data_IF_466015687786
#
_entry.id   IF_466015687786
#
_cell.length_a   1.000
_cell.length_b   1.000
_cell.length_c   1.000
_cell.angle_alpha   90.00
_cell.angle_beta   90.00
_cell.angle_gamma   90.00
#
_symmetry.space_group_name_H-M   'P 1'
#
loop_
_entity.id
_entity.type
_entity.pdbx_description
1 polymer ?
2 polymer ?
3 water ?
#
# COMPACT_ATOMS: atom_id res chain seq x y z
N UNK A 2 1.30 -15.70 -1.48
CA UNK A 2 2.39 -15.62 -2.47
C UNK A 2 3.51 -14.65 -2.13
N UNK A 3 3.31 -13.85 -1.09
CA UNK A 3 4.36 -12.92 -0.65
C UNK A 3 5.66 -13.61 -0.20
N UNK A 4 6.78 -13.07 -0.66
CA UNK A 4 8.11 -13.53 -0.23
C UNK A 4 8.35 -13.03 1.17
N UNK A 5 9.31 -13.63 1.87
CA UNK A 5 9.63 -13.15 3.20
C UNK A 5 10.11 -11.69 3.11
N UNK A 6 10.75 -11.30 2.01
CA UNK A 6 11.17 -9.93 1.82
C UNK A 6 9.98 -8.98 1.69
N UNK A 7 8.96 -9.43 0.98
CA UNK A 7 7.75 -8.63 0.81
C UNK A 7 7.00 -8.51 2.13
N UNK A 8 7.02 -9.58 2.92
CA UNK A 8 6.34 -9.59 4.21
C UNK A 8 7.05 -8.65 5.17
N UNK A 9 8.39 -8.76 5.20
CA UNK A 9 9.19 -7.84 5.98
C UNK A 9 8.94 -6.39 5.58
N UNK A 10 8.86 -6.13 4.30
CA UNK A 10 8.56 -4.77 3.86
C UNK A 10 7.17 -4.31 4.33
N UNK A 11 6.18 -5.19 4.28
CA UNK A 11 4.83 -4.86 4.82
C UNK A 11 4.88 -4.53 6.29
N UNK A 12 5.70 -5.26 7.04
CA UNK A 12 5.81 -5.03 8.48
C UNK A 12 6.49 -3.67 8.72
N UNK A 13 7.55 -3.40 7.96
CA UNK A 13 8.23 -2.11 8.09
C UNK A 13 7.23 -0.97 7.72
N UNK A 14 6.47 -1.20 6.66
CA UNK A 14 5.44 -0.23 6.23
C UNK A 14 4.37 0.07 7.29
N UNK A 15 3.95 -0.96 8.00
CA UNK A 15 3.01 -0.82 9.10
C UNK A 15 3.61 0.00 10.25
N UNK A 16 4.81 -0.32 10.68
CA UNK A 16 5.43 0.45 11.75
C UNK A 16 5.70 1.87 11.29
N UNK A 17 5.99 2.03 10.01
CA UNK A 17 6.27 3.36 9.51
C UNK A 17 5.00 4.22 9.55
N UNK A 18 3.86 3.58 9.34
CA UNK A 18 2.58 4.28 9.36
C UNK A 18 2.35 4.85 10.79
N UNK A 19 2.57 4.00 11.79
CA UNK A 19 2.45 4.40 13.19
C UNK A 19 3.38 5.56 13.55
N UNK A 20 4.65 5.47 13.17
CA UNK A 20 5.61 6.50 13.51
C UNK A 20 5.32 7.83 12.78
N UNK A 21 5.08 7.74 11.48
CA UNK A 21 4.80 8.93 10.68
C UNK A 21 3.56 9.69 11.18
N UNK A 22 2.53 8.94 11.58
CA UNK A 22 1.27 9.54 11.97
C UNK A 22 1.28 9.92 13.47
N UNK A 23 2.41 9.66 14.12
CA UNK A 23 2.62 9.94 15.56
C UNK A 23 1.60 9.21 16.40
N UNK A 24 1.36 7.94 16.10
CA UNK A 24 0.35 7.18 16.80
C UNK A 24 0.93 6.42 17.97
N UNK A 25 2.06 6.91 18.48
CA UNK A 25 2.79 6.19 19.53
C UNK A 25 3.62 7.24 20.27
N UNK A 26 4.01 6.97 21.51
CA UNK A 26 4.87 7.92 22.23
C UNK A 26 6.20 8.12 21.49
N UNK A 27 6.93 9.18 21.86
CA UNK A 27 8.21 9.40 21.22
C UNK A 27 9.17 8.27 21.54
N UNK A 28 9.14 7.72 22.75
CA UNK A 28 10.07 6.64 23.09
C UNK A 28 9.68 5.38 22.30
N UNK A 29 8.38 5.17 22.12
CA UNK A 29 7.95 4.03 21.34
C UNK A 29 8.31 4.15 19.86
N UNK A 30 8.22 5.38 19.35
CA UNK A 30 8.64 5.65 17.98
C UNK A 30 10.15 5.36 17.86
N UNK A 31 10.94 5.74 18.87
CA UNK A 31 12.37 5.42 18.82
C UNK A 31 12.59 3.90 18.76
N UNK A 32 11.83 3.13 19.54
CA UNK A 32 11.96 1.67 19.50
C UNK A 32 11.58 1.10 18.14
N UNK A 33 10.46 1.58 17.55
CA UNK A 33 10.10 1.07 16.23
C UNK A 33 11.13 1.48 15.19
N UNK A 34 11.73 2.67 15.33
CA UNK A 34 12.77 3.06 14.38
C UNK A 34 13.95 2.06 14.39
N UNK A 35 14.44 1.72 15.58
CA UNK A 35 15.45 0.66 15.69
C UNK A 35 14.94 -0.66 15.07
N UNK A 36 13.70 -1.03 15.40
CA UNK A 36 13.12 -2.27 14.86
C UNK A 36 13.09 -2.21 13.32
N UNK A 37 12.66 -1.08 12.76
CA UNK A 37 12.61 -0.96 11.26
C UNK A 37 14.01 -1.09 10.64
N UNK A 38 15.01 -0.44 11.24
CA UNK A 38 16.35 -0.60 10.71
C UNK A 38 16.83 -2.04 10.79
N UNK A 39 16.59 -2.72 11.94
CA UNK A 39 16.97 -4.14 12.10
C UNK A 39 16.29 -5.06 11.07
N UNK A 40 15.01 -4.83 10.81
CA UNK A 40 14.32 -5.67 9.85
C UNK A 40 14.88 -5.48 8.46
N UNK A 41 15.09 -4.22 8.10
CA UNK A 41 15.63 -3.85 6.81
C UNK A 41 17.01 -4.47 6.61
N UNK A 42 17.82 -4.37 7.65
CA UNK A 42 19.14 -4.98 7.61
C UNK A 42 19.04 -6.48 7.43
N UNK A 43 18.15 -7.10 8.19
CA UNK A 43 18.02 -8.56 8.17
C UNK A 43 17.58 -9.07 6.83
N UNK A 44 16.70 -8.34 6.15
CA UNK A 44 16.15 -8.83 4.89
C UNK A 44 16.80 -8.27 3.65
N UNK A 45 17.78 -7.40 3.85
CA UNK A 45 18.62 -6.94 2.77
C UNK A 45 18.08 -5.82 1.92
N UNK A 46 17.10 -5.07 2.43
CA UNK A 46 16.69 -3.89 1.67
C UNK A 46 16.91 -2.60 2.45
N UNK A 47 16.94 -1.47 1.77
CA UNK A 47 17.01 -0.21 2.48
C UNK A 47 15.61 0.13 2.92
N UNK A 48 15.54 0.63 4.11
CA UNK A 48 14.29 1.14 4.62
C UNK A 48 13.56 2.12 3.67
N UNK A 49 14.31 3.00 2.99
CA UNK A 49 13.71 3.96 2.06
C UNK A 49 13.23 3.30 0.76
N UNK A 50 13.61 2.03 0.57
CA UNK A 50 13.20 1.27 -0.61
C UNK A 50 11.82 0.60 -0.47
N UNK A 51 11.28 0.60 0.74
CA UNK A 51 10.04 -0.11 1.02
C UNK A 51 8.85 0.36 0.17
N UNK A 52 8.68 1.68 0.04
CA UNK A 52 7.56 2.25 -0.71
C UNK A 52 7.59 1.81 -2.17
N UNK A 53 8.79 1.79 -2.72
CA UNK A 53 9.00 1.33 -4.07
C UNK A 53 8.70 -0.14 -4.24
N UNK A 54 9.21 -0.96 -3.34
CA UNK A 54 8.90 -2.40 -3.30
C UNK A 54 7.38 -2.67 -3.28
N UNK A 55 6.67 -2.03 -2.35
CA UNK A 55 5.23 -2.28 -2.23
C UNK A 55 4.45 -1.56 -3.30
N UNK A 56 5.10 -0.64 -4.02
CA UNK A 56 4.43 0.21 -4.96
C UNK A 56 4.40 -0.36 -6.38
N UNK A 57 5.14 -1.43 -6.63
CA UNK A 57 5.12 -2.01 -7.98
C UNK A 57 3.75 -2.55 -8.33
N UNK A 58 3.33 -2.25 -9.56
CA UNK A 58 2.11 -2.83 -10.11
C UNK A 58 2.15 -4.34 -9.99
N UNK A 59 3.32 -4.91 -10.22
CA UNK A 59 3.43 -6.35 -10.19
C UNK A 59 3.08 -6.90 -8.82
N UNK A 60 3.65 -6.30 -7.77
CA UNK A 60 3.32 -6.75 -6.41
C UNK A 60 1.82 -6.53 -6.12
N UNK A 61 1.34 -5.33 -6.40
CA UNK A 61 -0.08 -5.01 -6.13
C UNK A 61 -0.98 -6.04 -6.81
N UNK A 62 -0.67 -6.37 -8.07
CA UNK A 62 -1.53 -7.27 -8.83
C UNK A 62 -1.50 -8.70 -8.33
N UNK A 63 -0.30 -9.20 -8.00
CA UNK A 63 -0.20 -10.53 -7.44
C UNK A 63 -0.90 -10.66 -6.07
N UNK A 64 -0.82 -9.60 -5.27
CA UNK A 64 -1.34 -9.61 -3.93
C UNK A 64 -2.84 -9.54 -4.06
N UNK A 65 -3.30 -8.83 -5.09
CA UNK A 65 -4.71 -8.74 -5.33
C UNK A 65 -5.21 -10.09 -5.76
N UNK A 66 -4.47 -10.77 -6.64
CA UNK A 66 -4.85 -12.12 -7.05
C UNK A 66 -4.88 -13.10 -5.86
N UNK A 67 -3.95 -12.96 -4.91
CA UNK A 67 -3.99 -13.81 -3.71
C UNK A 67 -5.28 -13.59 -2.94
N UNK A 68 -5.59 -12.32 -2.70
CA UNK A 68 -6.81 -11.93 -2.01
C UNK A 68 -8.07 -12.41 -2.70
N UNK A 69 -8.17 -12.19 -4.01
CA UNK A 69 -9.33 -12.68 -4.80
C UNK A 69 -9.28 -14.19 -5.04
N UNK A 70 -8.22 -14.84 -4.56
CA UNK A 70 -7.93 -16.26 -4.78
C UNK A 70 -7.85 -16.65 -6.27
N UNK B 2 -10.05 -6.94 13.64
CA UNK B 2 -10.30 -6.93 15.07
C UNK B 2 -9.11 -7.44 15.89
N UNK B 3 -7.91 -7.54 15.31
CA UNK B 3 -6.75 -7.89 16.12
C UNK B 3 -6.31 -6.63 16.88
N UNK B 4 -6.05 -6.75 18.18
CA UNK B 4 -5.50 -5.64 18.97
C UNK B 4 -4.09 -5.30 18.48
N UNK B 5 -3.57 -4.14 18.88
CA UNK B 5 -2.18 -3.78 18.53
C UNK B 5 -1.17 -4.78 19.12
N UNK B 6 -1.43 -5.23 20.34
CA UNK B 6 -0.55 -6.22 20.94
C UNK B 6 -0.59 -7.55 20.16
N UNK B 7 -1.77 -7.93 19.70
CA UNK B 7 -1.93 -9.17 18.95
C UNK B 7 -1.16 -9.09 17.66
N UNK B 8 -1.26 -7.95 16.98
CA UNK B 8 -0.51 -7.76 15.74
C UNK B 8 0.98 -7.85 16.00
N UNK B 9 1.43 -7.16 17.05
CA UNK B 9 2.85 -7.17 17.42
C UNK B 9 3.30 -8.58 17.77
N UNK B 10 2.48 -9.33 18.51
CA UNK B 10 2.85 -10.70 18.84
C UNK B 10 2.88 -11.62 17.61
N UNK B 11 1.98 -11.44 16.65
CA UNK B 11 2.10 -12.20 15.38
C UNK B 11 3.37 -11.90 14.57
N UNK B 12 3.83 -10.67 14.67
CA UNK B 12 5.01 -10.25 13.97
C UNK B 12 6.17 -10.91 14.66
N UNK B 13 6.19 -10.84 15.97
CA UNK B 13 7.30 -11.47 16.71
C UNK B 13 7.37 -12.98 16.43
N UNK B 14 6.22 -13.62 16.43
CA UNK B 14 6.11 -15.03 16.06
C UNK B 14 6.65 -15.36 14.64
N UNK B 15 6.33 -14.50 13.68
CA UNK B 15 6.82 -14.66 12.31
C UNK B 15 8.34 -14.59 12.23
N UNK B 16 8.90 -13.56 12.83
CA UNK B 16 10.37 -13.43 12.89
C UNK B 16 11.02 -14.59 13.63
N UNK B 17 10.40 -15.05 14.70
CA UNK B 17 11.00 -16.17 15.45
C UNK B 17 11.12 -17.45 14.58
N UNK B 18 10.15 -17.67 13.70
CA UNK B 18 10.16 -18.82 12.80
C UNK B 18 11.22 -18.65 11.71
N UNK B 19 11.42 -17.42 11.25
CA UNK B 19 12.48 -17.16 10.28
C UNK B 19 13.83 -17.45 10.90
N UNK B 20 14.04 -16.98 12.12
CA UNK B 20 15.32 -17.26 12.76
C UNK B 20 15.50 -18.74 13.05
N UNK B 21 14.46 -19.34 13.60
CA UNK B 21 14.55 -20.73 14.04
C UNK B 21 14.79 -21.67 12.87
N UNK B 22 14.29 -21.34 11.69
CA UNK B 22 14.54 -22.19 10.53
C UNK B 22 15.78 -21.78 9.76
N UNK B 23 16.50 -20.79 10.27
CA UNK B 23 17.73 -20.30 9.65
C UNK B 23 17.54 -19.84 8.22
N UNK B 24 16.46 -19.09 7.97
CA UNK B 24 16.16 -18.64 6.60
C UNK B 24 16.91 -17.37 6.23
N UNK B 25 17.54 -16.72 7.22
CA UNK B 25 18.46 -15.64 6.96
C UNK B 25 19.75 -15.94 7.77
N UNK B 26 20.79 -15.16 7.53
CA UNK B 26 22.10 -15.37 8.16
C UNK B 26 22.07 -15.20 9.67
N UNK B 27 23.14 -15.62 10.34
CA UNK B 27 23.21 -15.46 11.77
C UNK B 27 23.23 -13.99 12.16
N UNK B 28 23.85 -13.16 11.33
CA UNK B 28 23.90 -11.71 11.57
C UNK B 28 22.48 -11.14 11.41
N UNK B 29 21.78 -11.64 10.41
CA UNK B 29 20.36 -11.27 10.24
C UNK B 29 19.54 -11.66 11.45
N UNK B 30 19.82 -12.86 11.99
CA UNK B 30 19.08 -13.27 13.17
C UNK B 30 19.37 -12.38 14.38
N UNK B 31 20.63 -12.05 14.59
CA UNK B 31 21.00 -11.06 15.59
C UNK B 31 20.11 -9.83 15.49
N UNK B 32 19.97 -9.28 14.27
CA UNK B 32 19.21 -8.05 14.07
C UNK B 32 17.74 -8.25 14.35
N UNK B 33 17.19 -9.40 13.95
CA UNK B 33 15.79 -9.68 14.20
C UNK B 33 15.51 -9.88 15.70
N UNK B 34 16.47 -10.42 16.42
CA UNK B 34 16.27 -10.59 17.84
C UNK B 34 16.15 -9.23 18.50
N UNK B 35 16.96 -8.28 18.05
CA UNK B 35 16.87 -6.91 18.61
C UNK B 35 15.51 -6.30 18.20
N UNK B 36 15.12 -6.50 16.96
CA UNK B 36 13.80 -6.01 16.50
C UNK B 36 12.68 -6.46 17.38
N UNK B 37 12.66 -7.76 17.67
CA UNK B 37 11.61 -8.34 18.49
C UNK B 37 11.54 -7.73 19.88
N UNK B 38 12.68 -7.46 20.50
CA UNK B 38 12.67 -6.78 21.79
C UNK B 38 12.14 -5.33 21.68
N UNK B 39 12.49 -4.61 20.61
CA UNK B 39 11.99 -3.25 20.41
C UNK B 39 10.51 -3.25 20.12
N UNK B 40 10.03 -4.28 19.44
CA UNK B 40 8.60 -4.36 19.11
C UNK B 40 7.79 -4.62 20.36
N UNK B 41 8.29 -5.53 21.18
CA UNK B 41 7.65 -5.84 22.45
C UNK B 41 7.58 -4.60 23.35
N UNK B 42 8.65 -3.85 23.40
CA UNK B 42 8.67 -2.62 24.18
C UNK B 42 7.69 -1.56 23.65
N UNK B 43 7.73 -1.30 22.34
CA UNK B 43 6.84 -0.33 21.68
C UNK B 43 5.36 -0.58 21.98
N UNK B 44 4.98 -1.86 22.06
CA UNK B 44 3.56 -2.19 22.19
C UNK B 44 3.20 -2.70 23.60
N UNK B 45 4.18 -2.61 24.51
CA UNK B 45 3.87 -2.66 25.92
C UNK B 45 3.70 -4.06 26.47
N UNK B 46 4.40 -5.04 25.91
CA UNK B 46 4.35 -6.39 26.48
C UNK B 46 5.77 -6.97 26.54
N UNK B 47 5.93 -8.12 27.18
CA UNK B 47 7.23 -8.80 27.18
C UNK B 47 7.31 -9.89 26.11
N UNK B 48 8.49 -10.03 25.51
CA UNK B 48 8.63 -10.90 24.35
C UNK B 48 8.29 -12.35 24.68
N UNK B 49 8.52 -12.71 25.92
CA UNK B 49 8.26 -14.08 26.37
C UNK B 49 6.76 -14.31 26.29
N UNK B 50 6.00 -13.26 26.60
CA UNK B 50 4.54 -13.33 26.61
C UNK B 50 3.94 -13.66 25.26
N UNK B 51 4.55 -13.15 24.18
CA UNK B 51 4.06 -13.36 22.80
C UNK B 51 3.36 -14.71 22.59
N UNK C 2 42.88 9.92 15.17
CA UNK C 2 41.97 11.04 15.38
C UNK C 2 40.66 10.57 15.98
N UNK C 3 40.34 11.11 17.16
CA UNK C 3 39.22 10.64 17.96
C UNK C 3 37.87 10.61 17.22
N UNK C 4 37.08 9.62 17.59
CA UNK C 4 35.70 9.54 17.16
C UNK C 4 34.80 9.88 18.34
N UNK C 5 34.05 10.97 18.23
CA UNK C 5 33.10 11.32 19.28
C UNK C 5 31.78 10.58 19.06
N UNK C 6 31.56 9.51 19.82
CA UNK C 6 30.35 8.69 19.70
C UNK C 6 29.28 9.03 20.73
N UNK C 7 28.03 8.94 20.30
CA UNK C 7 26.91 8.97 21.25
C UNK C 7 26.45 7.52 21.47
N UNK C 8 26.25 7.13 22.72
CA UNK C 8 25.77 5.78 23.02
C UNK C 8 24.37 5.90 23.60
N UNK C 9 23.35 5.47 22.86
CA UNK C 9 21.96 5.72 23.24
C UNK C 9 21.23 4.42 23.59
N UNK C 10 20.71 4.33 24.81
CA UNK C 10 19.90 3.17 25.21
C UNK C 10 18.41 3.56 25.21
N UNK C 11 17.60 2.82 24.46
CA UNK C 11 16.20 3.18 24.27
C UNK C 11 15.30 2.40 25.21
N UNK C 12 15.72 1.20 25.58
CA UNK C 12 14.98 0.41 26.57
C UNK C 12 14.88 1.20 27.87
N UNK C 13 13.65 1.38 28.36
CA UNK C 13 13.47 2.04 29.65
C UNK C 13 14.21 1.29 30.77
N UNK C 14 14.96 2.03 31.61
CA UNK C 14 15.12 3.48 31.64
C UNK C 14 16.20 3.96 30.69
N UNK C 15 15.83 4.84 29.78
CA UNK C 15 16.73 5.24 28.73
C UNK C 15 17.92 6.02 29.28
N UNK C 16 19.03 6.00 28.54
CA UNK C 16 20.12 6.97 28.72
C UNK C 16 20.75 7.37 27.38
N UNK C 17 21.51 8.46 27.41
CA UNK C 17 22.29 8.87 26.25
C UNK C 17 23.60 9.49 26.72
N UNK C 18 24.71 8.81 26.45
CA UNK C 18 26.00 9.33 26.90
C UNK C 18 27.01 9.46 25.76
N UNK C 19 28.09 10.16 26.00
CA UNK C 19 29.07 10.45 24.94
C UNK C 19 30.50 10.14 25.39
N UNK C 20 31.34 9.71 24.44
CA UNK C 20 32.73 9.47 24.80
C UNK C 20 33.55 9.45 23.53
N UNK C 21 34.80 9.86 23.62
CA UNK C 21 35.71 9.86 22.49
C UNK C 21 36.48 8.55 22.50
N UNK C 22 36.49 7.89 21.36
CA UNK C 22 37.24 6.66 21.19
C UNK C 22 38.20 6.81 20.03
N UNK C 23 39.18 5.92 19.96
CA UNK C 23 40.09 5.88 18.81
C UNK C 23 39.52 5.00 17.68
N UNK C 24 39.74 5.39 16.42
CA UNK C 24 39.36 4.52 15.29
C UNK C 24 39.95 3.12 15.42
N UNK C 25 41.07 2.98 16.15
CA UNK C 25 41.70 1.68 16.35
C UNK C 25 41.17 0.93 17.59
N UNK C 26 40.25 1.53 18.33
CA UNK C 26 39.52 0.79 19.37
C UNK C 26 38.61 -0.26 18.76
N UNK C 27 38.20 -1.25 19.54
CA UNK C 27 37.29 -2.28 19.05
C UNK C 27 35.91 -2.08 19.70
N UNK C 28 34.91 -2.78 19.15
CA UNK C 28 33.58 -2.80 19.76
C UNK C 28 33.65 -3.27 21.22
N UNK C 29 34.52 -4.22 21.50
CA UNK C 29 34.71 -4.67 22.89
C UNK C 29 35.00 -3.49 23.82
N UNK C 30 35.78 -2.51 23.34
CA UNK C 30 36.16 -1.39 24.17
C UNK C 30 35.00 -0.50 24.48
N UNK C 31 34.06 -0.39 23.54
CA UNK C 31 32.88 0.42 23.82
C UNK C 31 32.02 -0.24 24.92
N UNK C 32 31.86 -1.56 24.84
CA UNK C 32 31.17 -2.29 25.90
C UNK C 32 31.91 -2.15 27.22
N UNK C 33 33.23 -2.24 27.16
CA UNK C 33 34.02 -2.05 28.39
C UNK C 33 33.80 -0.64 28.99
N UNK C 34 33.68 0.39 28.14
CA UNK C 34 33.33 1.73 28.57
C UNK C 34 31.98 1.76 29.30
N UNK C 35 31.00 1.06 28.73
CA UNK C 35 29.67 1.06 29.34
C UNK C 35 29.72 0.46 30.75
N UNK C 36 30.52 -0.56 30.92
CA UNK C 36 30.73 -1.15 32.24
C UNK C 36 31.48 -0.19 33.16
N UNK C 37 32.45 0.53 32.60
CA UNK C 37 33.13 1.56 33.40
C UNK C 37 32.16 2.65 33.87
N UNK C 38 31.08 2.83 33.13
CA UNK C 38 30.08 3.85 33.43
C UNK C 38 28.93 3.25 34.23
N UNK C 39 29.11 1.98 34.62
CA UNK C 39 28.14 1.26 35.43
C UNK C 39 26.75 1.18 34.79
N UNK C 40 26.73 0.92 33.49
CA UNK C 40 25.49 0.73 32.75
C UNK C 40 25.17 -0.76 32.69
N UNK C 41 26.19 -1.57 32.98
CA UNK C 41 26.08 -3.02 32.96
C UNK C 41 27.24 -3.63 33.76
N UNK C 42 27.17 -4.93 34.07
CA UNK C 42 28.18 -5.60 34.89
C UNK C 42 29.13 -6.53 34.12
N UNK C 43 28.74 -6.97 32.93
CA UNK C 43 29.54 -7.84 32.10
C UNK C 43 29.28 -7.55 30.62
N UNK C 44 30.30 -7.68 29.79
CA UNK C 44 30.14 -7.37 28.36
C UNK C 44 29.06 -8.22 27.70
N UNK C 45 28.89 -9.45 28.20
CA UNK C 45 27.84 -10.33 27.64
C UNK C 45 26.43 -9.75 27.78
N UNK C 46 26.23 -8.79 28.67
CA UNK C 46 24.91 -8.17 28.83
C UNK C 46 24.60 -7.10 27.80
N UNK C 47 25.58 -6.76 26.98
CA UNK C 47 25.43 -5.58 26.12
C UNK C 47 25.40 -5.95 24.63
N UNK C 48 24.41 -5.42 23.90
CA UNK C 48 24.43 -5.43 22.44
C UNK C 48 24.57 -4.01 21.91
N UNK C 49 25.34 -3.87 20.84
CA UNK C 49 25.53 -2.56 20.22
C UNK C 49 25.15 -2.69 18.78
N UNK C 50 24.50 -1.65 18.25
CA UNK C 50 24.08 -1.63 16.89
C UNK C 50 24.42 -0.32 16.24
N UNK C 51 24.72 -0.38 14.94
CA UNK C 51 24.75 0.83 14.14
C UNK C 51 23.64 0.66 13.12
N UNK C 52 22.61 1.50 13.25
CA UNK C 52 21.42 1.37 12.45
C UNK C 52 20.93 -0.05 12.69
N UNK C 53 20.72 -0.88 11.68
CA UNK C 53 20.17 -2.17 12.10
C UNK C 53 21.16 -3.32 12.24
N UNK C 54 22.44 -2.97 12.19
CA UNK C 54 23.53 -4.00 12.24
C UNK C 54 24.03 -4.20 13.68
N UNK C 55 23.93 -5.45 14.16
CA UNK C 55 24.47 -5.83 15.45
C UNK C 55 25.99 -5.98 15.34
N UNK C 56 26.73 -5.28 16.20
CA UNK C 56 28.18 -5.14 16.05
C UNK C 56 28.92 -6.16 16.89
N UNK C 57 29.78 -6.93 16.23
CA UNK C 57 30.54 -7.97 16.92
C UNK C 57 31.74 -7.38 17.59
N UNK C 58 32.14 -7.99 18.71
CA UNK C 58 33.16 -7.44 19.58
C UNK C 58 34.50 -7.20 18.90
N UNK C 59 34.80 -8.03 17.91
CA UNK C 59 36.13 -7.96 17.31
C UNK C 59 36.26 -6.85 16.27
N UNK C 60 35.13 -6.26 15.87
CA UNK C 60 35.17 -5.16 14.90
C UNK C 60 35.93 -3.94 15.39
N UNK C 61 36.71 -3.33 14.51
CA UNK C 61 37.33 -2.03 14.82
C UNK C 61 36.39 -0.87 14.53
N UNK C 62 36.46 0.16 15.38
CA UNK C 62 35.62 1.31 15.22
C UNK C 62 35.77 1.90 13.83
N UNK C 63 36.98 1.85 13.26
CA UNK C 63 37.16 2.39 11.90
C UNK C 63 36.39 1.55 10.86
N UNK C 64 36.07 0.29 11.20
CA UNK C 64 35.34 -0.56 10.27
C UNK C 64 33.89 -0.09 10.13
N UNK C 65 33.40 0.66 11.11
CA UNK C 65 31.98 1.12 11.15
C UNK C 65 31.72 2.26 10.17
N UNK C 66 32.80 2.96 9.86
CA UNK C 66 32.80 4.16 9.06
C UNK C 66 31.75 5.14 9.55
N UNK C 67 31.86 5.50 10.82
CA UNK C 67 30.95 6.49 11.38
C UNK C 67 31.52 7.87 11.09
N UNK C 68 30.73 8.90 11.36
CA UNK C 68 31.19 10.27 11.25
C UNK C 68 32.06 10.63 12.49
N UNK C 69 32.86 11.66 12.37
CA UNK C 69 33.73 12.08 13.50
C UNK C 69 32.95 12.51 14.73
N UNK C 70 31.72 13.01 14.56
CA UNK C 70 31.00 13.56 15.71
C UNK C 70 29.48 13.54 15.59
N UNK C 71 28.91 12.82 14.62
CA UNK C 71 27.44 12.88 14.45
C UNK C 71 26.75 11.53 14.57
N UNK C 72 27.50 10.50 14.94
CA UNK C 72 26.92 9.14 14.89
C UNK C 72 26.52 8.61 16.24
N UNK C 73 25.51 7.72 16.22
CA UNK C 73 24.94 7.15 17.44
C UNK C 73 24.95 5.64 17.38
N UNK C 74 25.45 5.03 18.44
CA UNK C 74 25.45 3.58 18.59
C UNK C 74 24.25 3.25 19.49
N UNK C 75 23.39 2.34 19.05
CA UNK C 75 22.27 1.89 19.88
C UNK C 75 22.72 0.84 20.87
N UNK C 76 22.28 0.97 22.11
CA UNK C 76 22.71 0.08 23.20
C UNK C 76 21.49 -0.71 23.68
N UNK C 77 21.60 -2.04 23.68
CA UNK C 77 20.59 -2.90 24.30
C UNK C 77 21.26 -3.58 25.48
N UNK C 78 20.60 -3.56 26.63
CA UNK C 78 21.16 -4.18 27.83
C UNK C 78 20.14 -5.16 28.42
N UNK C 79 20.56 -6.41 28.57
CA UNK C 79 19.74 -7.41 29.26
C UNK C 79 20.51 -7.93 30.47
N UNK C 80 20.11 -7.49 31.67
CA UNK C 80 20.85 -7.78 32.92
C UNK C 80 21.26 -9.25 33.12
N UNK D 2 -10.13 -10.72 5.86
CA UNK D 2 -10.84 -9.72 6.67
C UNK D 2 -11.18 -8.43 5.94
N UNK D 3 -10.65 -8.24 4.74
CA UNK D 3 -10.99 -7.07 3.93
C UNK D 3 -12.48 -6.96 3.59
N UNK D 4 -13.03 -5.76 3.75
CA UNK D 4 -14.42 -5.47 3.36
C UNK D 4 -14.45 -5.35 1.86
N UNK D 5 -15.64 -5.45 1.27
CA UNK D 5 -15.75 -5.28 -0.16
C UNK D 5 -15.29 -3.87 -0.54
N UNK D 6 -15.45 -2.88 0.34
CA UNK D 6 -14.97 -1.54 0.06
C UNK D 6 -13.44 -1.48 0.01
N UNK D 7 -12.82 -2.21 0.92
CA UNK D 7 -11.37 -2.27 0.97
C UNK D 7 -10.81 -2.98 -0.24
N UNK D 8 -11.51 -4.02 -0.68
CA UNK D 8 -11.11 -4.79 -1.85
C UNK D 8 -11.24 -3.95 -3.11
N UNK D 9 -12.37 -3.25 -3.22
CA UNK D 9 -12.54 -2.33 -4.31
C UNK D 9 -11.48 -1.27 -4.32
N UNK D 10 -11.12 -0.75 -3.16
CA UNK D 10 -10.08 0.27 -3.12
C UNK D 10 -8.72 -0.34 -3.57
N UNK D 11 -8.43 -1.57 -3.17
CA UNK D 11 -7.18 -2.26 -3.63
C UNK D 11 -7.17 -2.41 -5.16
N UNK D 12 -8.35 -2.70 -5.73
CA UNK D 12 -8.45 -2.87 -7.19
C UNK D 12 -8.23 -1.52 -7.86
N UNK D 13 -8.84 -0.48 -7.32
CA UNK D 13 -8.63 0.86 -7.88
C UNK D 13 -7.14 1.24 -7.76
N UNK D 14 -6.54 0.92 -6.63
CA UNK D 14 -5.13 1.21 -6.38
C UNK D 14 -4.17 0.51 -7.38
N UNK D 15 -4.53 -0.72 -7.72
CA UNK D 15 -3.77 -1.50 -8.73
C UNK D 15 -3.88 -0.86 -10.11
N UNK D 16 -5.10 -0.53 -10.54
CA UNK D 16 -5.26 0.12 -11.84
C UNK D 16 -4.59 1.48 -11.85
N UNK D 17 -4.62 2.14 -10.71
CA UNK D 17 -4.00 3.45 -10.63
C UNK D 17 -2.48 3.34 -10.81
N UNK D 18 -1.90 2.27 -10.29
CA UNK D 18 -0.47 2.05 -10.41
C UNK D 18 -0.09 1.93 -11.91
N UNK D 19 -0.86 1.13 -12.64
CA UNK D 19 -0.66 0.95 -14.07
C UNK D 19 -0.78 2.27 -14.84
N UNK D 20 -1.83 3.05 -14.59
CA UNK D 20 -2.02 4.31 -15.31
C UNK D 20 -0.95 5.34 -14.97
N UNK D 21 -0.67 5.50 -13.68
CA UNK D 21 0.32 6.48 -13.22
C UNK D 21 1.71 6.19 -13.79
N UNK D 22 2.07 4.92 -13.85
CA UNK D 22 3.40 4.52 -14.30
C UNK D 22 3.46 4.37 -15.83
N UNK D 23 2.33 4.64 -16.49
CA UNK D 23 2.20 4.56 -17.94
C UNK D 23 2.53 3.18 -18.45
N UNK D 24 2.01 2.16 -17.75
CA UNK D 24 2.30 0.79 -18.13
C UNK D 24 1.27 0.21 -19.07
N UNK D 25 0.60 1.10 -19.81
CA UNK D 25 -0.52 0.69 -20.67
C UNK D 25 -0.65 1.75 -21.74
N UNK D 26 -1.24 1.41 -22.89
CA UNK D 26 -1.43 2.42 -23.94
C UNK D 26 -2.31 3.56 -23.41
N UNK D 27 -2.33 4.69 -24.12
CA UNK D 27 -3.18 5.78 -23.71
C UNK D 27 -4.65 5.40 -23.78
N UNK D 28 -5.05 4.61 -24.77
CA UNK D 28 -6.46 4.22 -24.88
C UNK D 28 -6.80 3.27 -23.73
N UNK D 29 -5.86 2.41 -23.37
CA UNK D 29 -6.10 1.49 -22.27
C UNK D 29 -6.18 2.25 -20.93
N UNK D 30 -5.35 3.28 -20.79
CA UNK D 30 -5.40 4.12 -19.58
C UNK D 30 -6.77 4.83 -19.54
N UNK D 31 -7.28 5.29 -20.69
CA UNK D 31 -8.62 5.89 -20.71
C UNK D 31 -9.68 4.89 -20.23
N UNK D 32 -9.60 3.64 -20.70
CA UNK D 32 -10.52 2.60 -20.21
C UNK D 32 -10.41 2.34 -18.72
N UNK D 33 -9.19 2.22 -18.18
CA UNK D 33 -9.08 2.01 -16.76
C UNK D 33 -9.58 3.22 -15.97
N UNK D 34 -9.40 4.44 -16.50
CA UNK D 34 -9.89 5.62 -15.80
C UNK D 34 -11.43 5.56 -15.65
N UNK D 35 -12.14 5.24 -16.73
CA UNK D 35 -13.58 4.97 -16.62
C UNK D 35 -13.88 3.85 -15.62
N UNK D 36 -13.13 2.77 -15.69
CA UNK D 36 -13.33 1.65 -14.75
C UNK D 36 -13.13 2.12 -13.31
N UNK D 37 -12.08 2.91 -13.05
CA UNK D 37 -11.81 3.37 -11.65
C UNK D 37 -12.96 4.27 -11.16
N UNK D 38 -13.44 5.16 -12.01
CA UNK D 38 -14.58 6.00 -11.62
C UNK D 38 -15.81 5.15 -11.32
N UNK D 39 -16.12 4.17 -12.18
CA UNK D 39 -17.25 3.25 -11.95
C UNK D 39 -17.14 2.46 -10.64
N UNK D 40 -15.96 1.98 -10.32
CA UNK D 40 -15.81 1.19 -9.12
C UNK D 40 -16.02 2.07 -7.89
N UNK D 41 -15.43 3.26 -7.95
CA UNK D 41 -15.50 4.22 -6.85
C UNK D 41 -16.95 4.63 -6.61
N UNK D 42 -17.66 4.88 -7.73
CA UNK D 42 -19.07 5.20 -7.65
C UNK D 42 -19.86 4.06 -7.05
N UNK D 43 -19.57 2.84 -7.50
CA UNK D 43 -20.30 1.67 -7.04
C UNK D 43 -20.12 1.41 -5.57
N UNK D 44 -18.92 1.65 -5.05
CA UNK D 44 -18.65 1.31 -3.67
C UNK D 44 -18.74 2.48 -2.72
N UNK D 45 -19.02 3.66 -3.26
CA UNK D 45 -19.34 4.81 -2.42
C UNK D 45 -18.16 5.58 -1.88
N UNK D 46 -16.98 5.44 -2.50
CA UNK D 46 -15.88 6.30 -2.07
C UNK D 46 -15.38 7.18 -3.21
N UNK D 47 -14.66 8.26 -2.89
CA UNK D 47 -14.06 9.06 -3.93
C UNK D 47 -12.78 8.39 -4.32
N UNK D 48 -12.55 8.37 -5.60
CA UNK D 48 -11.30 7.84 -6.12
C UNK D 48 -10.06 8.43 -5.42
N UNK D 49 -10.07 9.70 -5.11
CA UNK D 49 -8.97 10.36 -4.42
C UNK D 49 -8.85 9.95 -2.95
N UNK D 50 -9.86 9.30 -2.42
CA UNK D 50 -9.85 8.83 -1.04
C UNK D 50 -9.12 7.49 -0.85
N UNK D 51 -8.82 6.82 -1.96
CA UNK D 51 -8.26 5.47 -1.91
C UNK D 51 -6.93 5.38 -1.12
N UNK D 52 -6.01 6.32 -1.38
CA UNK D 52 -4.71 6.34 -0.70
C UNK D 52 -4.85 6.44 0.81
N UNK D 53 -5.77 7.28 1.22
CA UNK D 53 -6.09 7.44 2.62
C UNK D 53 -6.67 6.20 3.23
N UNK D 54 -7.65 5.60 2.56
CA UNK D 54 -8.26 4.33 2.98
C UNK D 54 -7.19 3.23 3.20
N UNK D 55 -6.34 3.02 2.19
CA UNK D 55 -5.34 1.95 2.28
C UNK D 55 -4.17 2.36 3.16
N UNK D 56 -4.10 3.64 3.50
CA UNK D 56 -2.98 4.17 4.25
C UNK D 56 -3.15 4.13 5.76
N UNK D 57 -4.35 3.83 6.24
CA UNK D 57 -4.55 3.78 7.69
C UNK D 57 -3.71 2.67 8.31
N UNK D 58 -3.08 3.00 9.43
CA UNK D 58 -2.39 2.01 10.23
C UNK D 58 -3.29 0.85 10.57
N UNK D 59 -4.55 1.17 10.84
CA UNK D 59 -5.49 0.13 11.22
C UNK D 59 -5.66 -0.88 10.10
N UNK D 60 -5.86 -0.40 8.87
CA UNK D 60 -6.01 -1.32 7.74
C UNK D 60 -4.70 -2.12 7.53
N UNK D 61 -3.58 -1.41 7.50
CA UNK D 61 -2.27 -2.07 7.30
C UNK D 61 -2.08 -3.17 8.33
N UNK D 62 -2.39 -2.88 9.59
CA UNK D 62 -2.16 -3.85 10.66
C UNK D 62 -3.05 -5.07 10.58
N UNK D 63 -4.34 -4.85 10.31
CA UNK D 63 -5.26 -5.96 10.15
C UNK D 63 -4.90 -6.86 8.95
N UNK D 64 -4.44 -6.24 7.87
CA UNK D 64 -4.14 -6.94 6.65
C UNK D 64 -2.88 -7.73 6.90
N UNK D 65 -1.99 -7.15 7.71
CA UNK D 65 -0.79 -7.84 8.07
C UNK D 65 -1.12 -9.02 8.92
N UNK D 66 -2.03 -8.85 9.88
CA UNK D 66 -2.48 -9.97 10.69
C UNK D 66 -3.13 -11.08 9.83
N UNK D 67 -3.91 -10.72 8.80
CA UNK D 67 -4.49 -11.73 7.91
C UNK D 67 -3.39 -12.53 7.24
N UNK D 68 -2.42 -11.83 6.69
CA UNK D 68 -1.27 -12.45 6.03
C UNK D 68 -0.47 -13.35 6.95
N UNK D 69 -0.13 -12.86 8.15
CA UNK D 69 0.59 -13.68 9.14
C UNK D 69 -0.31 -14.72 9.83
N UNK D 70 -1.59 -14.72 9.45
CA UNK D 70 -2.63 -15.55 10.06
C UNK D 70 -2.79 -15.36 11.58
N UNK E 2 2.60 -17.52 -10.75
CA UNK E 2 2.50 -16.07 -10.96
C UNK E 2 1.39 -15.69 -11.98
N UNK E 3 0.46 -14.82 -11.59
CA UNK E 3 -0.72 -14.56 -12.44
C UNK E 3 -0.40 -13.59 -13.56
N UNK E 4 -0.82 -13.91 -14.78
CA UNK E 4 -0.66 -12.97 -15.91
C UNK E 4 -1.58 -11.76 -15.69
N UNK E 5 -1.34 -10.67 -16.42
CA UNK E 5 -2.20 -9.49 -16.33
C UNK E 5 -3.66 -9.83 -16.71
N UNK E 6 -3.83 -10.71 -17.70
CA UNK E 6 -5.19 -11.10 -18.09
C UNK E 6 -5.85 -11.92 -16.97
N UNK E 7 -5.07 -12.74 -16.30
CA UNK E 7 -5.64 -13.56 -15.23
C UNK E 7 -6.08 -12.68 -14.06
N UNK E 8 -5.27 -11.67 -13.75
CA UNK E 8 -5.63 -10.74 -12.67
C UNK E 8 -6.91 -10.02 -13.06
N UNK E 9 -6.97 -9.51 -14.29
CA UNK E 9 -8.18 -8.83 -14.81
C UNK E 9 -9.39 -9.72 -14.78
N UNK E 10 -9.23 -10.98 -15.18
CA UNK E 10 -10.35 -11.91 -15.11
C UNK E 10 -10.79 -12.23 -13.68
N UNK E 11 -9.86 -12.34 -12.72
CA UNK E 11 -10.31 -12.50 -11.31
C UNK E 11 -11.09 -11.29 -10.77
N UNK E 12 -10.72 -10.09 -11.24
CA UNK E 12 -11.35 -8.88 -10.80
C UNK E 12 -12.74 -8.90 -11.39
N UNK E 13 -12.83 -9.22 -12.66
CA UNK E 13 -14.18 -9.28 -13.30
C UNK E 13 -15.10 -10.31 -12.61
N UNK E 14 -14.53 -11.46 -12.31
CA UNK E 14 -15.23 -12.48 -11.54
C UNK E 14 -15.73 -12.00 -10.13
N UNK E 15 -14.89 -11.25 -9.43
CA UNK E 15 -15.24 -10.72 -8.11
C UNK E 15 -16.43 -9.75 -8.23
N UNK E 16 -16.33 -8.80 -9.15
CA UNK E 16 -17.44 -7.86 -9.38
C UNK E 16 -18.72 -8.57 -9.81
N UNK E 17 -18.59 -9.60 -10.64
CA UNK E 17 -19.79 -10.33 -11.09
C UNK E 17 -20.54 -10.96 -9.90
N UNK E 18 -19.81 -11.43 -8.90
CA UNK E 18 -20.40 -12.05 -7.71
C UNK E 18 -21.04 -10.98 -6.83
N UNK E 19 -20.45 -9.79 -6.77
CA UNK E 19 -21.07 -8.70 -6.02
C UNK E 19 -22.40 -8.32 -6.65
N UNK E 20 -22.41 -8.19 -7.97
CA UNK E 20 -23.66 -7.84 -8.63
C UNK E 20 -24.69 -8.95 -8.49
N UNK E 21 -24.25 -10.17 -8.74
CA UNK E 21 -25.17 -11.30 -8.75
C UNK E 21 -25.80 -11.54 -7.40
N UNK E 22 -25.11 -11.23 -6.31
CA UNK E 22 -25.70 -11.39 -5.00
C UNK E 22 -26.37 -10.12 -4.50
N UNK E 23 -26.41 -9.10 -5.36
CA UNK E 23 -27.06 -7.84 -5.01
C UNK E 23 -26.50 -7.19 -3.76
N UNK E 24 -25.17 -7.16 -3.63
CA UNK E 24 -24.53 -6.60 -2.44
C UNK E 24 -24.37 -5.10 -2.52
N UNK E 25 -24.62 -4.53 -3.71
CA UNK E 25 -24.68 -3.09 -3.86
C UNK E 25 -25.97 -2.80 -4.66
N UNK E 26 -26.33 -1.53 -4.78
CA UNK E 26 -27.57 -1.13 -5.45
C UNK E 26 -27.58 -1.45 -6.93
N UNK E 27 -28.76 -1.33 -7.54
CA UNK E 27 -28.86 -1.57 -8.96
C UNK E 27 -28.07 -0.57 -9.76
N UNK E 28 -28.00 0.66 -9.26
CA UNK E 28 -27.21 1.72 -9.92
C UNK E 28 -25.73 1.35 -9.80
N UNK E 29 -25.35 0.86 -8.64
CA UNK E 29 -23.98 0.37 -8.44
C UNK E 29 -23.67 -0.76 -9.41
N UNK E 30 -24.64 -1.66 -9.60
CA UNK E 30 -24.41 -2.76 -10.53
C UNK E 30 -24.24 -2.26 -11.97
N UNK E 31 -25.08 -1.31 -12.38
CA UNK E 31 -24.88 -0.65 -13.65
C UNK E 31 -23.44 -0.20 -13.83
N UNK E 32 -22.89 0.49 -12.82
CA UNK E 32 -21.54 1.03 -12.91
C UNK E 32 -20.49 -0.08 -12.99
N UNK E 33 -20.68 -1.14 -12.22
CA UNK E 33 -19.72 -2.24 -12.23
C UNK E 33 -19.77 -3.00 -13.57
N UNK E 34 -20.95 -3.06 -14.20
CA UNK E 34 -21.02 -3.72 -15.49
C UNK E 34 -20.20 -2.94 -16.49
N UNK E 35 -20.26 -1.61 -16.42
CA UNK E 35 -19.43 -0.79 -17.33
C UNK E 35 -17.94 -1.02 -17.00
N UNK E 36 -17.61 -1.02 -15.72
CA UNK E 36 -16.22 -1.27 -15.31
C UNK E 36 -15.67 -2.54 -15.93
N UNK E 37 -16.43 -3.62 -15.80
CA UNK E 37 -16.01 -4.93 -16.31
C UNK E 37 -15.72 -4.90 -17.81
N UNK E 38 -16.56 -4.21 -18.57
CA UNK E 38 -16.26 -4.04 -20.01
C UNK E 38 -14.99 -3.23 -20.27
N UNK E 39 -14.73 -2.19 -19.48
CA UNK E 39 -13.54 -1.37 -19.68
C UNK E 39 -12.30 -2.16 -19.25
N UNK E 40 -12.46 -3.05 -18.26
CA UNK E 40 -11.30 -3.81 -17.75
C UNK E 40 -10.93 -4.85 -18.81
N UNK E 41 -11.94 -5.49 -19.36
CA UNK E 41 -11.74 -6.48 -20.43
C UNK E 41 -11.04 -5.84 -21.64
N UNK E 42 -11.46 -4.65 -22.00
CA UNK E 42 -10.85 -3.93 -23.08
C UNK E 42 -9.40 -3.54 -22.79
N UNK E 43 -9.15 -2.95 -21.62
CA UNK E 43 -7.79 -2.54 -21.22
C UNK E 43 -6.78 -3.69 -21.28
N UNK E 44 -7.21 -4.92 -20.96
CA UNK E 44 -6.27 -6.03 -20.84
C UNK E 44 -6.42 -7.01 -22.00
N UNK E 45 -7.25 -6.64 -22.96
CA UNK E 45 -7.19 -7.25 -24.28
C UNK E 45 -7.89 -8.59 -24.37
N UNK E 46 -9.00 -8.75 -23.65
CA UNK E 46 -9.78 -9.98 -23.79
C UNK E 46 -11.26 -9.61 -23.80
N UNK E 47 -12.13 -10.59 -24.06
CA UNK E 47 -13.56 -10.34 -23.99
C UNK E 47 -14.16 -10.82 -22.66
N UNK E 48 -15.16 -10.09 -22.16
CA UNK E 48 -15.65 -10.33 -20.82
C UNK E 48 -16.26 -11.72 -20.71
N UNK E 49 -16.82 -12.17 -21.82
CA UNK E 49 -17.48 -13.44 -21.89
C UNK E 49 -16.45 -14.50 -21.61
N UNK E 50 -15.24 -14.21 -22.09
CA UNK E 50 -14.12 -15.14 -22.06
C UNK E 50 -13.60 -15.47 -20.66
N UNK E 51 -13.71 -14.49 -19.74
CA UNK E 51 -13.25 -14.61 -18.33
C UNK E 51 -13.34 -16.05 -17.75
N UNK F 2 -30.25 28.12 -21.35
CA UNK F 2 -28.90 28.37 -21.85
C UNK F 2 -28.17 27.08 -22.18
N UNK F 3 -27.72 26.97 -23.43
CA UNK F 3 -27.11 25.76 -23.97
C UNK F 3 -25.98 25.16 -23.12
N UNK F 4 -25.95 23.84 -23.10
CA UNK F 4 -24.84 23.10 -22.54
C UNK F 4 -24.03 22.50 -23.67
N UNK F 5 -22.78 22.92 -23.83
CA UNK F 5 -21.91 22.33 -24.84
C UNK F 5 -21.26 21.05 -24.28
N UNK F 6 -21.80 19.90 -24.67
CA UNK F 6 -21.30 18.62 -24.19
C UNK F 6 -20.32 17.94 -25.17
N UNK F 7 -19.33 17.27 -24.62
CA UNK F 7 -18.50 16.38 -25.42
C UNK F 7 -18.99 14.94 -25.17
N UNK F 8 -19.17 14.16 -26.22
CA UNK F 8 -19.60 12.79 -26.07
C UNK F 8 -18.47 11.89 -26.53
N UNK F 9 -17.83 11.17 -25.60
CA UNK F 9 -16.61 10.42 -25.90
C UNK F 9 -16.81 8.91 -25.79
N UNK F 10 -16.55 8.18 -26.88
CA UNK F 10 -16.60 6.71 -26.85
C UNK F 10 -15.16 6.14 -26.84
N UNK F 11 -14.83 5.35 -25.82
CA UNK F 11 -13.47 4.88 -25.62
C UNK F 11 -13.30 3.49 -26.19
N UNK F 12 -14.40 2.72 -26.21
CA UNK F 12 -14.38 1.40 -26.85
C UNK F 12 -13.96 1.57 -28.30
N UNK F 13 -12.91 0.84 -28.71
CA UNK F 13 -12.49 0.87 -30.10
C UNK F 13 -13.63 0.38 -31.00
N UNK F 14 -13.91 1.11 -32.09
CA UNK F 14 -13.21 2.28 -32.62
C UNK F 14 -13.70 3.56 -31.95
N UNK F 15 -12.78 4.26 -31.30
CA UNK F 15 -13.17 5.41 -30.50
C UNK F 15 -13.74 6.54 -31.35
N UNK F 16 -14.56 7.39 -30.74
CA UNK F 16 -14.92 8.71 -31.30
C UNK F 16 -15.04 9.77 -30.21
N UNK F 17 -15.02 11.03 -30.62
CA UNK F 17 -15.31 12.14 -29.72
C UNK F 17 -16.07 13.23 -30.46
N UNK F 18 -17.32 13.46 -30.10
CA UNK F 18 -18.12 14.45 -30.82
C UNK F 18 -18.74 15.48 -29.87
N UNK F 19 -19.22 16.58 -30.42
CA UNK F 19 -19.73 17.67 -29.57
C UNK F 19 -21.10 18.16 -30.05
N UNK F 20 -21.94 18.59 -29.12
CA UNK F 20 -23.26 19.11 -29.49
C UNK F 20 -23.80 19.94 -28.34
N UNK F 21 -24.57 20.96 -28.69
CA UNK F 21 -25.19 21.82 -27.71
C UNK F 21 -26.58 21.27 -27.41
N UNK F 22 -26.87 21.11 -26.13
CA UNK F 22 -28.17 20.65 -25.70
C UNK F 22 -28.75 21.68 -24.72
N UNK F 23 -30.05 21.58 -24.48
CA UNK F 23 -30.69 22.41 -23.47
C UNK F 23 -30.65 21.74 -22.10
N UNK F 24 -30.49 22.52 -21.02
CA UNK F 24 -30.58 21.95 -19.66
C UNK F 24 -31.88 21.21 -19.42
N UNK F 25 -32.91 21.54 -20.18
CA UNK F 25 -34.20 20.86 -20.05
C UNK F 25 -34.33 19.63 -20.97
N UNK F 26 -33.30 19.32 -21.75
CA UNK F 26 -33.28 18.04 -22.48
C UNK F 26 -33.09 16.90 -21.49
N UNK F 27 -33.42 15.67 -21.91
CA UNK F 27 -33.22 14.52 -21.05
C UNK F 27 -32.05 13.70 -21.59
N UNK F 28 -31.62 12.73 -20.79
CA UNK F 28 -30.59 11.76 -21.23
C UNK F 28 -31.07 11.02 -22.49
N UNK F 29 -32.36 10.74 -22.58
CA UNK F 29 -32.91 10.07 -23.78
C UNK F 29 -32.54 10.89 -25.03
N UNK F 30 -32.60 12.20 -24.93
CA UNK F 30 -32.31 13.07 -26.06
C UNK F 30 -30.88 12.96 -26.52
N UNK F 31 -29.95 12.76 -25.58
CA UNK F 31 -28.57 12.63 -25.99
C UNK F 31 -28.36 11.30 -26.74
N UNK F 32 -28.99 10.23 -26.27
CA UNK F 32 -28.94 8.96 -27.00
C UNK F 32 -29.60 9.12 -28.36
N UNK F 33 -30.71 9.83 -28.40
CA UNK F 33 -31.34 10.09 -29.72
C UNK F 33 -30.40 10.86 -30.66
N UNK F 34 -29.65 11.84 -30.14
CA UNK F 34 -28.61 12.52 -30.91
C UNK F 34 -27.57 11.54 -31.48
N UNK F 35 -27.14 10.59 -30.65
CA UNK F 35 -26.13 9.64 -31.09
C UNK F 35 -26.66 8.80 -32.27
N UNK F 36 -27.92 8.45 -32.21
CA UNK F 36 -28.55 7.74 -33.33
C UNK F 36 -28.67 8.63 -34.55
N UNK F 37 -28.99 9.90 -34.33
CA UNK F 37 -29.01 10.85 -35.46
C UNK F 37 -27.64 10.98 -36.13
N UNK F 38 -26.58 10.69 -35.38
CA UNK F 38 -25.21 10.80 -35.86
C UNK F 38 -24.71 9.43 -36.33
N UNK F 39 -25.63 8.48 -36.35
CA UNK F 39 -25.36 7.12 -36.82
C UNK F 39 -24.22 6.45 -36.06
N UNK F 40 -24.22 6.61 -34.74
CA UNK F 40 -23.26 5.97 -33.86
C UNK F 40 -23.88 4.67 -33.34
N UNK F 41 -25.20 4.56 -33.48
CA UNK F 41 -25.96 3.39 -33.03
C UNK F 41 -27.33 3.38 -33.73
N UNK F 42 -28.04 2.26 -33.63
CA UNK F 42 -29.31 2.07 -34.32
C UNK F 42 -30.56 2.16 -33.42
N UNK F 43 -30.39 1.94 -32.11
CA UNK F 43 -31.49 2.00 -31.15
C UNK F 43 -30.95 2.51 -29.79
N UNK F 44 -31.78 3.25 -29.07
CA UNK F 44 -31.33 3.79 -27.78
C UNK F 44 -30.90 2.70 -26.80
N UNK F 45 -31.51 1.53 -26.91
CA UNK F 45 -31.14 0.42 -26.02
C UNK F 45 -29.67 0.00 -26.19
N UNK F 46 -29.03 0.36 -27.30
CA UNK F 46 -27.63 0.00 -27.50
C UNK F 46 -26.65 0.92 -26.78
N UNK F 47 -27.15 2.00 -26.20
CA UNK F 47 -26.27 3.06 -25.71
C UNK F 47 -26.30 3.19 -24.18
N UNK F 48 -25.14 3.21 -23.54
CA UNK F 48 -25.02 3.64 -22.15
C UNK F 48 -24.26 4.96 -22.06
N UNK F 49 -24.69 5.84 -21.18
CA UNK F 49 -24.02 7.13 -20.98
C UNK F 49 -23.65 7.20 -19.53
N UNK F 50 -22.46 7.75 -19.25
CA UNK F 50 -22.00 7.92 -17.92
C UNK F 50 -21.44 9.31 -17.72
N UNK F 51 -21.58 9.81 -16.49
CA UNK F 51 -20.82 10.99 -16.09
C UNK F 51 -19.93 10.50 -14.95
N UNK F 52 -18.63 10.52 -15.20
CA UNK F 52 -17.66 9.95 -14.29
C UNK F 52 -18.11 8.52 -14.07
N UNK F 53 -18.34 8.06 -12.84
CA UNK F 53 -18.71 6.63 -12.83
C UNK F 53 -20.20 6.29 -12.72
N UNK F 54 -21.03 7.30 -12.91
CA UNK F 54 -22.48 7.15 -12.75
C UNK F 54 -23.14 6.86 -14.13
N UNK F 55 -23.84 5.74 -14.23
CA UNK F 55 -24.63 5.39 -15.40
C UNK F 55 -25.92 6.20 -15.38
N UNK F 56 -26.19 6.91 -16.47
CA UNK F 56 -27.27 7.91 -16.51
C UNK F 56 -28.55 7.33 -17.07
N UNK F 57 -29.61 7.43 -16.29
CA UNK F 57 -30.90 6.89 -16.74
C UNK F 57 -31.58 7.84 -17.68
N UNK F 58 -32.37 7.28 -18.58
CA UNK F 58 -32.95 8.03 -19.68
C UNK F 58 -33.83 9.18 -19.24
N UNK F 59 -34.48 9.04 -18.09
CA UNK F 59 -35.45 10.05 -17.66
C UNK F 59 -34.80 11.27 -17.01
N UNK F 60 -33.51 11.16 -16.68
CA UNK F 60 -32.81 12.30 -16.09
C UNK F 60 -32.75 13.53 -16.98
N UNK F 61 -32.93 14.70 -16.39
CA UNK F 61 -32.71 15.96 -17.12
C UNK F 61 -31.24 16.37 -17.10
N UNK F 62 -30.78 16.96 -18.19
CA UNK F 62 -29.41 17.38 -18.30
C UNK F 62 -29.07 18.32 -17.16
N UNK F 63 -30.00 19.16 -16.73
CA UNK F 63 -29.71 20.06 -15.60
C UNK F 63 -29.46 19.28 -14.30
N UNK F 64 -29.98 18.06 -14.22
CA UNK F 64 -29.80 17.22 -13.01
C UNK F 64 -28.35 16.78 -12.87
N UNK F 65 -27.60 16.78 -13.98
CA UNK F 65 -26.20 16.30 -14.02
C UNK F 65 -25.24 17.29 -13.38
N UNK F 66 -25.68 18.55 -13.37
CA UNK F 66 -24.89 19.69 -12.95
C UNK F 66 -23.52 19.66 -13.63
N UNK F 67 -23.53 19.66 -14.95
CA UNK F 67 -22.27 19.70 -15.69
C UNK F 67 -21.88 21.16 -15.87
N UNK F 68 -20.66 21.39 -16.34
CA UNK F 68 -20.21 22.74 -16.67
C UNK F 68 -20.81 23.16 -18.02
N UNK F 69 -20.87 24.47 -18.30
CA UNK F 69 -21.45 24.93 -19.57
C UNK F 69 -20.67 24.46 -20.79
N UNK F 70 -19.38 24.16 -20.65
CA UNK F 70 -18.59 23.83 -21.84
C UNK F 70 -17.37 22.96 -21.59
N UNK F 71 -17.23 22.37 -20.39
CA UNK F 71 -16.01 21.60 -20.12
C UNK F 71 -16.24 20.12 -19.78
N UNK F 72 -17.48 19.67 -19.90
CA UNK F 72 -17.80 18.33 -19.41
C UNK F 72 -17.91 17.29 -20.50
N UNK F 73 -17.63 16.04 -20.14
CA UNK F 73 -17.62 14.95 -21.07
C UNK F 73 -18.50 13.81 -20.59
N UNK F 74 -19.35 13.33 -21.47
CA UNK F 74 -20.19 12.17 -21.20
C UNK F 74 -19.51 10.99 -21.84
N UNK F 75 -19.30 9.92 -21.07
CA UNK F 75 -18.77 8.69 -21.63
C UNK F 75 -19.84 7.86 -22.30
N UNK F 76 -19.52 7.32 -23.48
CA UNK F 76 -20.47 6.57 -24.30
C UNK F 76 -19.99 5.14 -24.41
N UNK F 77 -20.86 4.20 -24.06
CA UNK F 77 -20.63 2.79 -24.28
C UNK F 77 -21.68 2.31 -25.27
N UNK F 78 -21.23 1.59 -26.29
CA UNK F 78 -22.17 1.11 -27.32
C UNK F 78 -21.99 -0.38 -27.52
N UNK F 79 -23.08 -1.12 -27.34
CA UNK F 79 -23.07 -2.57 -27.60
C UNK F 79 -24.10 -2.89 -28.69
N UNK F 80 -23.63 -3.08 -29.92
CA UNK F 80 -24.51 -3.21 -31.11
C UNK F 80 -25.68 -4.18 -30.96
#
# INVERSE_FOLDING_TARGET
MSASKEEIAALIVNYFSSIVEKKEISEDGADSLNVAMDCISEAFGFEREAVSGILGKSEFKGQHLADILNSA
MSASKEEIAALIVNYFSSIVEKKEISEDGADSLNVAMDCISEAFGFEREAVSGILGKSEFKGQHLADILNSA
NAAVHLTLKKIQAPKFSIEHDFSPSDTILQIKQHLISEEKASHISEIKLLLKGKVLHDNLFLSDLKVTPANSTITVMIKPN
MSASKEEIAALIVNYFSSIVEKKEISEDGADSLNVAMDCISEAFGFEREAVSGILGKSEFKGQHLADILNSA
MSASKEEIAALIVNYFSSIVEKKEISEDGADSLNVAMDCISEAFGFEREAVSGILGKSEFKGQHLADILNSA
NAAVHLTLKKIQAPKFSIEHDFSPSDTILQIKQHLISEEKASHISEIKLLLKGKVLHDNLFLSDLKVTPANSTITVMIKPN
#
